data_IF_092074062512
#
_entry.id   IF_092074062512
#
_cell.length_a   1.000
_cell.length_b   1.000
_cell.length_c   1.000
_cell.angle_alpha   90.00
_cell.angle_beta   90.00
_cell.angle_gamma   90.00
#
_symmetry.space_group_name_H-M   'P 1'
#
loop_
_entity.id
_entity.type
_entity.pdbx_description
1 polymer ?
#
# COMPACT_ATOMS: atom_id res chain seq x y z
N UNK A 1 -2.60 4.61 -20.46
CA UNK A 1 -2.53 3.30 -19.62
C UNK A 1 -1.73 3.49 -18.51
N UNK A 2 -1.80 3.80 -17.39
CA UNK A 2 -0.81 3.79 -15.94
C UNK A 2 -0.24 3.01 -15.63
N UNK A 3 1.17 3.15 -15.19
CA UNK A 3 1.87 2.28 -14.81
C UNK A 3 1.35 1.62 -13.48
N UNK A 4 0.54 0.38 -13.30
CA UNK A 4 0.59 -0.06 -11.91
C UNK A 4 1.65 -1.02 -11.08
N UNK A 5 1.99 -0.29 -9.93
CA UNK A 5 2.86 -1.11 -9.63
C UNK A 5 2.30 -1.88 -7.97
N UNK A 6 2.29 -3.32 -7.72
CA UNK A 6 2.09 -3.65 -6.31
C UNK A 6 2.98 -4.79 -6.02
N UNK A 7 3.23 -4.48 -4.56
CA UNK A 7 3.84 -5.47 -3.89
C UNK A 7 4.00 -5.90 -2.66
N UNK A 8 4.07 -6.43 -2.08
CA UNK A 8 4.88 -7.06 -0.71
C UNK A 8 6.17 -6.72 -0.11
N UNK A 9 6.90 -6.29 0.27
CA UNK A 9 8.24 -6.02 1.09
C UNK A 9 8.97 -7.10 1.88
N UNK A 10 9.44 -7.11 2.52
CA UNK A 10 10.42 -7.81 3.46
C UNK A 10 11.78 -7.77 3.59
N UNK A 11 12.66 -7.44 4.48
CA UNK A 11 13.90 -7.08 4.64
C UNK A 11 15.09 -8.42 5.30
N UNK A 12 13.96 -9.61 4.81
CA UNK A 12 14.53 -10.57 5.34
C UNK A 12 14.27 -11.46 4.69
N UNK A 13 14.67 -12.59 4.49
CA UNK A 13 14.48 -13.83 3.84
C UNK A 13 12.95 -14.82 4.40
N UNK A 14 12.08 -14.45 3.87
CA UNK A 14 10.81 -15.18 4.76
C UNK A 14 10.72 -16.56 4.80
N UNK A 15 10.25 -17.73 5.61
CA UNK A 15 10.24 -18.52 5.23
C UNK A 15 9.05 -19.12 4.44
N UNK A 16 9.30 -19.39 2.93
CA UNK A 16 8.35 -19.49 2.13
C UNK A 16 7.94 -20.67 2.08
N UNK A 17 8.16 -21.26 3.25
CA UNK A 17 7.23 -22.86 3.07
C UNK A 17 5.74 -22.73 3.70
N UNK A 18 5.52 -21.29 4.49
CA UNK A 18 4.35 -20.67 4.71
C UNK A 18 3.65 -20.05 4.09
N UNK A 19 4.12 -19.76 2.50
CA UNK A 19 3.52 -19.27 1.51
C UNK A 19 2.58 -20.38 1.33
N UNK A 20 2.56 -21.22 1.14
CA UNK A 20 1.30 -22.47 0.77
C UNK A 20 0.13 -22.49 1.41
N UNK A 21 0.11 -21.26 2.85
CA UNK A 21 -0.97 -21.05 3.89
C UNK A 21 -1.65 -19.90 3.03
N UNK A 22 -1.77 -19.54 2.03
CA UNK A 22 -2.14 -18.58 0.94
C UNK A 22 -3.89 -18.53 0.42
N UNK A 23 -4.63 -17.46 0.81
CA UNK A 23 -6.06 -18.30 -0.16
C UNK A 23 -5.29 -18.37 -1.83
N UNK A 24 -6.37 -19.44 -1.93
CA UNK A 24 -6.29 -20.41 -3.44
C UNK A 24 -6.45 -19.47 -4.82
N UNK A 25 -7.38 -18.64 -4.33
CA UNK A 25 -7.26 -17.30 -5.08
C UNK A 25 -6.05 -16.18 -5.51
N UNK A 26 -4.86 -16.66 -4.53
CA UNK A 26 -3.65 -15.71 -4.64
C UNK A 26 -2.39 -16.69 -5.06
N UNK A 27 -1.89 -16.42 -6.10
CA UNK A 27 -0.66 -16.86 -6.88
C UNK A 27 0.15 -16.17 -6.15
N UNK A 28 1.61 -16.78 -6.16
CA UNK A 28 2.69 -16.20 -5.60
C UNK A 28 3.75 -15.77 -6.81
N UNK A 29 4.60 -15.23 -7.16
CA UNK A 29 6.07 -15.10 -7.25
C UNK A 29 7.23 -13.89 -6.01
N UNK A 30 8.27 -14.81 -5.85
CA UNK A 30 9.41 -14.15 -4.77
C UNK A 30 10.23 -13.93 -5.50
N UNK A 31 10.42 -12.83 -5.06
CA UNK A 31 12.36 -11.73 -5.72
C UNK A 31 13.08 -11.65 -4.68
N UNK A 32 14.04 -11.98 -4.94
CA UNK A 32 15.42 -10.82 -3.96
C UNK A 32 15.97 -9.95 -5.10
N UNK A 33 15.43 -8.82 -4.69
CA UNK A 33 16.30 -7.31 -5.36
C UNK A 33 17.94 -7.75 -4.53
N UNK A 34 19.19 -8.08 -4.97
CA UNK A 34 20.19 -8.11 -4.76
C UNK A 34 20.74 -6.90 -4.22
N UNK A 35 20.36 -5.43 -5.07
CA UNK A 35 21.51 -4.49 -4.31
C UNK A 35 20.85 -3.84 -2.84
N UNK A 36 19.29 -3.77 -2.96
CA UNK A 36 18.68 -3.40 -1.67
C UNK A 36 18.44 -4.69 -0.99
N UNK A 37 19.01 -5.96 -1.16
CA UNK A 37 19.18 -6.95 -0.23
C UNK A 37 17.32 -7.06 0.64
N UNK A 38 16.31 -6.64 -0.47
CA UNK A 38 15.02 -6.52 0.02
C UNK A 38 14.40 -8.17 -0.34
N UNK A 39 13.39 -8.75 -0.15
CA UNK A 39 12.72 -9.67 -0.97
C UNK A 39 11.20 -9.22 -1.35
N UNK A 40 11.08 -9.44 -2.38
CA UNK A 40 9.57 -8.48 -2.89
C UNK A 40 8.34 -10.07 -3.33
N UNK A 41 7.30 -9.40 -2.77
CA UNK A 41 6.54 -10.96 -3.00
C UNK A 41 4.95 -10.03 -4.04
N UNK A 42 5.27 -10.60 -5.04
CA UNK A 42 4.30 -10.19 -6.08
C UNK A 42 3.05 -11.07 -5.73
N UNK A 43 1.49 -10.93 -6.13
CA UNK A 43 0.66 -11.54 -6.01
C UNK A 43 -0.07 -11.22 -7.20
N UNK A 44 -0.89 -12.41 -7.66
CA UNK A 44 -1.77 -12.35 -8.77
C UNK A 44 -2.91 -13.93 -8.74
N UNK A 45 -3.91 -13.35 -9.53
CA UNK A 45 -4.69 -14.53 -10.10
C UNK A 45 -4.12 -15.73 -10.63
N UNK A 46 -4.16 -17.28 -10.20
CA UNK A 46 -3.12 -18.03 -10.15
C UNK A 46 -4.02 -18.68 -12.17
N UNK A 47 -5.02 -18.30 -12.26
CA UNK A 47 -5.80 -18.48 -13.60
C UNK A 47 -5.40 -17.37 -14.37
N UNK A 48 -5.06 -16.42 -14.12
CA UNK A 48 -4.58 -15.24 -15.22
C UNK A 48 -3.20 -14.86 -14.51
N UNK A 49 -2.22 -15.70 -14.26
CA UNK A 49 -0.67 -15.15 -14.46
C UNK A 49 -0.36 -14.18 -15.73
N UNK A 50 0.25 -12.97 -14.64
CA UNK A 50 0.88 -11.57 -15.19
C UNK A 50 2.31 -12.39 -16.22
N UNK A 51 2.44 -11.54 -16.84
CA UNK A 51 3.64 -11.57 -18.48
C UNK A 51 4.46 -10.72 -17.48
N UNK A 52 4.22 -9.95 -16.34
CA UNK A 52 5.45 -8.99 -15.65
C UNK A 52 4.91 -9.26 -14.18
N UNK A 53 5.91 -9.19 -13.57
CA UNK A 53 5.69 -8.89 -11.77
C UNK A 53 4.86 -7.79 -11.61
N UNK A 54 4.09 -7.63 -10.45
CA UNK A 54 3.96 -6.48 -9.79
C UNK A 54 2.92 -5.88 -10.10
N UNK A 55 1.98 -5.75 -11.93
CA UNK A 55 1.43 -5.21 -12.62
C UNK A 55 0.07 -5.69 -12.78
N UNK A 56 -0.37 -6.73 -11.67
CA UNK A 56 -1.87 -6.72 -10.74
C UNK A 56 -2.03 -6.28 -9.78
N UNK A 57 -3.40 -5.91 -9.31
CA UNK A 57 -4.04 -5.85 -8.02
C UNK A 57 -4.07 -7.25 -7.56
N UNK A 58 -3.73 -7.16 -6.16
CA UNK A 58 -3.94 -8.11 -5.37
C UNK A 58 -5.46 -8.70 -5.39
N UNK A 59 -5.13 -10.12 -5.92
CA UNK A 59 -6.63 -11.15 -6.06
C UNK A 59 -7.55 -11.46 -4.11
N UNK A 60 -8.38 -9.78 -3.93
CA UNK A 60 -8.90 -9.61 -2.44
C UNK A 60 -10.11 -10.46 -2.86
N UNK A 61 -10.61 -11.43 -3.30
CA UNK A 61 -11.94 -12.35 -3.80
C UNK A 61 -12.19 -12.96 -2.01
N UNK A 62 -11.17 -13.57 -2.16
CA UNK A 62 -11.01 -14.18 -0.39
C UNK A 62 -10.55 -13.91 0.68
N UNK A 63 -10.16 -12.32 0.31
CA UNK A 63 -9.41 -11.56 1.62
C UNK A 63 -10.69 -10.71 1.92
N UNK A 64 -11.03 -11.28 3.44
CA UNK A 64 -11.95 -10.29 3.97
C UNK A 64 -11.61 -8.77 4.20
N UNK A 65 -12.71 -8.13 3.48
CA UNK A 65 -12.32 -6.23 3.92
C UNK A 65 -13.10 -6.06 4.96
N UNK A 66 -13.75 -6.88 5.86
CA UNK A 66 -13.84 -5.94 7.60
C UNK A 66 -12.05 -5.90 8.27
N UNK A 67 -11.89 -4.68 8.71
CA UNK A 67 -10.65 -4.71 9.25
C UNK A 67 -10.82 -5.34 10.78
N UNK A 68 -9.68 -5.63 10.89
CA UNK A 68 -9.52 -6.22 12.57
C UNK A 68 -10.58 -5.48 13.57
N UNK A 69 -10.24 -5.64 14.92
CA UNK A 69 -10.41 -5.29 16.29
C UNK A 69 -9.16 -4.30 15.89
N UNK A 70 -9.28 -3.00 17.09
CA UNK A 70 -8.26 -1.75 16.90
C UNK A 70 -8.12 -1.36 15.73
N UNK A 71 -8.69 -1.19 14.59
CA UNK A 71 -8.58 -0.74 13.47
C UNK A 71 -10.40 0.27 12.86
N UNK A 72 -10.75 0.40 14.15
CA UNK A 72 -12.20 1.01 13.93
C UNK A 72 -11.91 2.00 13.31
N UNK A 73 -11.31 3.00 13.54
CA UNK A 73 -11.26 4.84 13.70
C UNK A 73 -11.23 4.59 11.89
N UNK A 74 -10.48 3.27 11.16
CA UNK A 74 -9.82 2.63 9.98
C UNK A 74 -11.18 2.70 8.73
N UNK A 75 -12.00 2.00 9.74
CA UNK A 75 -13.19 1.53 8.96
C UNK A 75 -14.56 2.43 8.91
N UNK A 76 -13.79 3.49 10.14
CA UNK A 76 -14.99 4.73 10.35
C UNK A 76 -14.99 5.70 8.71
N UNK A 77 -13.37 5.99 8.15
CA UNK A 77 -12.71 6.89 7.78
C UNK A 77 -13.45 6.02 6.29
N UNK A 78 -12.85 5.10 6.14
CA UNK A 78 -13.48 4.22 4.58
C UNK A 78 -15.04 3.87 4.45
N UNK A 79 -15.93 3.88 5.45
CA UNK A 79 -16.83 4.41 5.56
C UNK A 79 -17.44 6.00 4.73
N UNK A 80 -17.05 6.71 5.60
CA UNK A 80 -16.90 8.36 5.37
C UNK A 80 -16.77 8.62 3.97
N UNK A 81 -15.69 8.31 3.45
CA UNK A 81 -15.22 8.61 2.03
C UNK A 81 -15.82 7.80 1.26
N UNK A 82 -16.69 6.50 0.97
CA UNK A 82 -17.60 6.12 0.58
C UNK A 82 -18.48 7.24 -0.46
N UNK A 83 -19.38 7.85 0.56
CA UNK A 83 -20.15 9.14 -0.22
C UNK A 83 -19.74 10.17 -0.80
N UNK A 84 -18.02 10.31 -0.96
CA UNK A 84 -18.18 11.39 -1.09
C UNK A 84 -16.69 11.06 -2.20
N UNK A 85 -16.86 9.48 -3.02
CA UNK A 85 -15.88 9.02 -3.74
C UNK A 85 -14.34 8.81 -3.67
N UNK A 86 -14.30 8.80 -2.44
CA UNK A 86 -12.95 8.82 -1.91
C UNK A 86 -12.03 7.53 -1.57
N UNK A 87 -13.13 6.49 -1.23
CA UNK A 87 -12.39 5.36 -0.51
C UNK A 87 -11.71 4.61 -1.61
N UNK A 88 -11.87 5.13 -2.95
CA UNK A 88 -10.95 4.03 -4.14
C UNK A 88 -9.44 3.80 -3.62
N UNK A 89 -9.22 5.08 -2.78
CA UNK A 89 -7.50 5.13 -2.39
C UNK A 89 -7.13 3.94 -1.42
N UNK A 90 -8.20 4.29 -0.55
CA UNK A 90 -7.75 3.19 0.17
C UNK A 90 -8.29 2.10 0.49
N UNK A 91 -7.04 1.25 0.31
CA UNK A 91 -7.37 -0.17 0.10
C UNK A 91 -6.57 -1.37 1.39
N UNK A 92 -8.32 -1.47 1.95
CA UNK A 92 -8.24 -2.85 3.08
C UNK A 92 -8.05 -3.94 2.87
N UNK A 93 -7.96 -4.32 1.69
CA UNK A 93 -7.94 -5.66 1.30
C UNK A 93 -6.12 -5.66 1.39
N UNK A 94 -4.96 -4.77 1.24
CA UNK A 94 -4.12 -4.52 1.25
C UNK A 94 -3.54 -4.73 2.78
N UNK A 95 -4.33 -3.84 3.34
CA UNK A 95 -4.22 -4.05 5.10
C UNK A 95 -4.08 -5.41 5.52
N UNK A 96 -5.24 -6.01 4.99
CA UNK A 96 -5.51 -7.26 5.78
C UNK A 96 -5.00 -8.91 5.40
N UNK A 97 -4.30 -8.06 3.82
CA UNK A 97 -2.88 -9.04 3.34
C UNK A 97 -1.49 -9.09 3.98
N UNK A 98 -1.31 -7.82 3.87
CA UNK A 98 0.30 -7.41 4.54
C UNK A 98 0.17 -7.86 6.33
N UNK A 99 -1.57 -8.12 7.57
CA UNK A 99 -1.66 -8.25 8.47
C UNK A 99 -1.35 -9.88 7.82
N UNK A 100 -1.80 -10.79 7.21
CA UNK A 100 -1.78 -11.94 7.46
C UNK A 100 -0.63 -12.30 6.47
N UNK A 101 0.12 -11.67 5.93
CA UNK A 101 1.40 -11.86 5.25
C UNK A 101 2.36 -12.01 6.56
N UNK A 102 2.36 -10.78 7.24
CA UNK A 102 3.09 -11.18 8.81
C UNK A 102 2.68 -12.23 9.42
N UNK A 103 1.35 -12.22 9.47
CA UNK A 103 1.52 -13.64 10.53
C UNK A 103 2.20 -14.98 9.87
N UNK A 104 1.73 -14.96 8.42
CA UNK A 104 2.44 -16.82 7.89
C UNK A 104 4.02 -16.57 8.18
N UNK A 105 4.76 -15.19 7.60
CA UNK A 105 5.70 -14.96 7.46
C UNK A 105 6.66 -15.02 8.92
N UNK A 106 6.04 -14.13 9.85
CA UNK A 106 6.27 -13.93 11.31
C UNK A 106 7.98 -13.24 11.05
N UNK A 107 7.22 -12.19 10.27
CA UNK A 107 8.36 -10.99 9.64
C UNK A 107 7.82 -9.61 9.27
N UNK A 108 8.09 -8.15 9.47
CA UNK A 108 7.83 -7.36 9.09
C UNK A 108 7.56 -7.13 7.59
N UNK A 109 6.03 -7.11 7.38
CA UNK A 109 5.66 -7.05 5.70
C UNK A 109 5.41 -5.37 5.58
N UNK A 110 5.80 -4.63 4.58
CA UNK A 110 5.07 -3.73 3.47
C UNK A 110 4.62 -4.02 2.40
N UNK A 111 3.57 -3.23 2.10
CA UNK A 111 2.35 -3.54 1.16
C UNK A 111 2.46 -2.23 0.38
N UNK A 112 2.28 -2.42 -0.74
CA UNK A 112 2.26 -0.99 -1.41
C UNK A 112 1.18 -1.44 -2.99
N UNK A 113 0.54 -0.61 -3.17
CA UNK A 113 -0.26 -0.34 -4.48
C UNK A 113 -0.28 1.17 -4.94
N UNK A 114 -0.15 1.44 -6.39
CA UNK A 114 0.18 2.66 -6.49
C UNK A 114 0.31 2.73 -8.05
N UNK A 115 -0.43 3.51 -9.11
CA UNK A 115 -0.93 4.03 -10.19
C UNK A 115 -0.43 5.52 -10.60
N UNK A 116 -0.22 5.41 -11.73
CA UNK A 116 0.18 6.97 -12.40
C UNK A 116 -0.40 8.01 -12.42
N UNK A 117 -2.31 7.30 -11.72
CA UNK A 117 -3.39 8.27 -11.81
C UNK A 117 -3.60 9.11 -10.36
N UNK A 118 -4.54 8.42 -9.59
CA UNK A 118 -4.98 8.71 -8.39
C UNK A 118 -4.50 7.87 -7.23
N UNK A 119 -4.00 6.56 -7.37
CA UNK A 119 -3.56 5.51 -6.39
C UNK A 119 -1.75 5.56 -5.68
N UNK A 120 -2.31 5.97 -4.81
CA UNK A 120 -0.95 5.76 -3.58
C UNK A 120 -1.11 5.22 -2.46
N UNK A 121 -1.01 3.92 -1.86
CA UNK A 121 -1.60 3.24 -0.84
C UNK A 121 0.08 2.60 -0.19
N UNK A 122 -0.20 2.86 0.96
CA UNK A 122 1.20 1.91 1.75
C UNK A 122 0.32 1.56 3.04
N UNK A 123 1.16 -0.21 3.67
CA UNK A 123 0.72 -0.45 4.70
C UNK A 123 1.82 -0.77 5.39
N UNK A 124 2.21 -1.25 6.29
CA UNK A 124 3.10 -2.02 7.13
C UNK A 124 2.49 -2.77 8.46
N UNK A 125 2.59 -3.99 8.52
CA UNK A 125 2.39 -4.75 9.67
C UNK A 125 3.42 -5.24 10.29
N UNK A 126 3.78 -5.28 12.02
CA UNK A 126 4.22 -6.24 12.56
C UNK A 126 3.90 -6.86 13.56
N UNK A 127 4.45 -7.52 14.08
CA UNK A 127 3.76 -8.10 15.55
C UNK A 127 2.81 -8.59 15.44
N UNK A 128 1.86 -8.81 14.27
CA UNK A 128 0.22 -9.05 13.98
C UNK A 128 -0.29 -7.81 14.19
N UNK A 129 0.43 -7.14 14.13
CA UNK A 129 -0.63 -5.41 14.47
C UNK A 129 -0.25 -4.47 13.01
N UNK A 130 -1.20 -3.44 12.34
CA UNK A 130 -0.94 -2.53 12.01
C UNK A 130 -0.38 -2.09 11.99
N UNK A 131 1.51 -1.12 11.88
CA UNK A 131 2.06 -0.76 11.98
C UNK A 131 1.93 0.82 12.06
N UNK A 132 1.91 1.20 10.52
CA UNK A 132 1.62 2.29 9.61
C UNK A 132 1.01 2.52 8.47
N UNK A 133 0.31 3.16 7.95
CA UNK A 133 -0.42 3.01 6.46
C UNK A 133 -0.52 4.57 6.73
N UNK A 134 -0.18 4.85 5.36
CA UNK A 134 -0.64 6.25 4.18
C UNK A 134 -0.88 5.95 3.10
N UNK A 135 -1.87 6.94 2.80
CA UNK A 135 -2.72 6.48 1.51
C UNK A 135 -3.22 7.88 0.77
N UNK A 136 -3.44 8.18 -0.33
CA UNK A 136 -3.53 9.86 -0.81
C UNK A 136 -5.44 8.97 -1.22
N UNK A 137 -6.45 9.92 -1.08
CA UNK A 137 -7.73 9.39 -0.90
C UNK A 137 -8.38 11.02 -1.85
N UNK A 138 -7.94 11.33 -2.82
CA UNK A 138 -8.75 12.66 -3.66
C UNK A 138 -7.48 13.74 -3.20
N UNK A 139 -8.20 14.78 -2.69
CA UNK A 139 -7.51 15.95 -1.64
C UNK A 139 -7.30 15.80 -0.03
N UNK A 140 -7.17 14.66 -0.11
CA UNK A 140 -6.66 14.39 1.25
C UNK A 140 -6.02 13.23 1.41
N UNK A 141 -4.64 13.16 2.27
CA UNK A 141 -3.58 11.96 2.88
C UNK A 141 -4.27 11.56 3.82
N UNK A 142 -4.09 10.68 4.17
CA UNK A 142 -4.67 9.65 5.16
C UNK A 142 -3.65 9.01 6.01
N UNK A 143 -2.96 9.25 6.90
CA UNK A 143 -1.70 8.41 7.56
C UNK A 143 -2.04 7.41 9.10
N UNK A 144 -1.76 6.50 9.61
CA UNK A 144 -1.97 5.95 10.45
C UNK A 144 -0.87 5.51 11.49
N UNK A 145 0.12 5.51 12.55
CA UNK A 145 0.76 5.54 13.33
C UNK A 145 1.22 4.10 14.07
N UNK A 146 0.17 2.89 13.75
CA UNK A 146 -0.08 2.07 14.76
C UNK A 146 -1.48 2.36 15.74
N UNK A 147 -1.54 3.54 16.30
CA UNK A 147 -2.64 3.93 17.33
C UNK A 147 -3.24 5.05 16.70
N UNK A 148 -3.29 6.04 15.79
CA UNK A 148 -3.98 6.65 15.98
C UNK A 148 -4.44 7.67 14.04
N UNK A 149 -5.36 7.34 13.72
CA UNK A 149 -5.46 8.04 12.22
C UNK A 149 -5.56 9.58 12.83
N UNK A 150 -4.81 9.98 11.36
CA UNK A 150 -4.97 11.38 10.80
C UNK A 150 -5.31 11.54 9.42
N UNK A 151 -5.75 13.02 8.72
CA UNK A 151 -6.33 13.75 7.76
C UNK A 151 -5.77 14.42 7.36
N UNK A 152 -4.70 14.72 6.79
CA UNK A 152 -4.08 15.70 6.28
C UNK A 152 -4.69 16.63 5.04
N UNK A 153 -5.28 17.69 4.49
CA UNK A 153 -6.20 17.81 3.16
C UNK A 153 -5.06 18.76 2.86
N UNK A 154 -4.91 18.09 1.35
CA UNK A 154 -3.72 18.96 0.40
C UNK A 154 -4.54 20.70 -0.37
N UNK A 155 -3.32 21.18 -0.43
CA UNK A 155 -3.73 22.42 -1.15
C UNK A 155 -3.53 22.23 -2.24
N UNK A 156 -4.76 22.19 -3.29
CA UNK A 156 -4.31 22.18 -4.57
C UNK A 156 -3.81 23.35 -5.10
N UNK A 157 -3.40 22.89 -7.01
CA UNK A 157 -3.07 24.13 -7.66
C UNK A 157 -4.08 25.03 -8.00
N UNK A 158 -4.13 26.10 -8.66
CA UNK A 158 -5.23 27.29 -8.42
C UNK A 158 -6.45 26.51 -9.60
N UNK A 159 -6.70 25.42 -10.10
CA UNK A 159 -7.44 24.92 -11.15
C UNK A 159 -8.69 23.94 -10.16
N UNK A 160 -8.05 23.76 -8.92
CA UNK A 160 -8.90 22.30 -8.51
C UNK A 160 -9.83 23.04 -7.15
N UNK A 161 -9.95 24.05 -6.60
CA UNK A 161 -10.72 24.73 -5.38
C UNK A 161 -11.87 25.03 -5.03
N UNK A 162 -12.35 24.27 -5.99
CA UNK A 162 -14.26 24.30 -6.35
C UNK A 162 -14.60 22.85 -6.06
N UNK A 163 -13.71 21.67 -5.48
CA UNK A 163 -14.01 20.58 -5.50
C UNK A 163 -13.24 19.85 -4.10
N UNK A 164 -12.89 21.14 -2.82
CA UNK A 164 -12.47 20.52 -2.23
C UNK A 164 -13.13 19.17 -1.08
N UNK A 165 -12.41 18.64 -0.24
CA UNK A 165 -13.05 18.04 0.58
C UNK A 165 -13.73 18.85 2.34
N UNK A 166 -14.74 19.26 2.48
CA UNK A 166 -15.22 19.96 3.47
C UNK A 166 -14.69 19.30 4.80
N UNK A 167 -13.51 20.03 5.36
CA UNK A 167 -12.78 19.11 6.52
C UNK A 167 -13.28 19.63 7.76
N UNK A 168 -14.44 20.57 7.66
CA UNK A 168 -15.16 20.65 9.07
C UNK A 168 -15.97 19.84 9.60
N UNK A 169 -16.85 19.66 8.17
CA UNK A 169 -17.58 18.10 8.18
C UNK A 169 -16.72 16.88 8.98
N UNK A 170 -15.87 16.84 8.23
CA UNK A 170 -14.82 15.65 8.46
C UNK A 170 -14.27 15.71 9.99
N UNK A 171 -14.33 16.95 10.56
CA UNK A 171 -13.74 17.04 11.57
C UNK A 171 -15.25 16.43 13.03
N UNK A 172 -15.67 17.20 12.46
CA UNK A 172 -17.52 16.46 12.98
C UNK A 172 -17.48 15.51 13.10
N UNK A 173 -17.45 14.86 11.76
CA UNK A 173 -18.09 13.26 11.88
C UNK A 173 -16.88 12.21 12.58
N UNK A 174 -16.16 12.07 13.10
CA UNK A 174 -15.01 11.72 13.08
C UNK A 174 -14.54 12.11 14.44
N UNK A 175 -14.91 12.84 15.71
CA UNK A 175 -13.79 13.31 16.06
C UNK A 175 -12.56 12.81 17.31
N UNK A 176 -12.36 11.38 16.70
CA UNK A 176 -11.35 10.43 16.92
C UNK A 176 -10.00 10.86 16.39
N UNK A 177 -10.43 11.00 14.97
CA UNK A 177 -9.20 11.13 13.90
C UNK A 177 -9.15 12.83 14.07
N UNK A 178 -7.78 12.77 13.54
CA UNK A 178 -6.95 13.60 13.44
C UNK A 178 -6.81 14.74 12.24
N UNK A 179 -7.97 15.39 11.96
CA UNK A 179 -8.03 16.16 11.09
C UNK A 179 -7.18 17.37 10.87
N UNK A 180 -6.01 17.54 10.13
CA UNK A 180 -5.12 18.70 10.52
C UNK A 180 -5.98 20.34 9.07
N UNK A 181 -5.48 21.19 9.18
CA UNK A 181 -5.57 22.17 8.70
C UNK A 181 -4.96 22.38 7.45
N UNK A 182 -5.41 22.55 5.91
CA UNK A 182 -5.17 22.42 4.98
C UNK A 182 -3.75 23.67 4.32
N UNK A 183 -2.81 22.88 4.83
CA UNK A 183 -1.44 23.80 4.50
C UNK A 183 -0.62 22.77 3.97
N UNK A 184 -1.04 21.52 3.58
CA UNK A 184 0.61 20.22 3.02
C UNK A 184 0.23 20.66 1.36
N UNK A 185 1.31 21.13 0.62
CA UNK A 185 1.03 21.17 -0.81
C UNK A 185 0.68 19.78 -0.97
N UNK A 186 -0.02 19.88 -2.48
CA UNK A 186 -0.48 18.93 -3.32
C UNK A 186 0.76 18.53 -4.15
N UNK A 187 1.51 17.45 -3.60
CA UNK A 187 2.54 16.41 -4.47
C UNK A 187 2.25 15.80 -5.61
N UNK A 188 2.64 16.32 -7.15
CA UNK A 188 2.30 15.73 -8.15
C UNK A 188 3.08 14.63 -8.75
N UNK A 189 4.33 14.52 -7.68
CA UNK A 189 5.01 13.50 -8.06
C UNK A 189 4.23 11.49 -7.85
N UNK A 190 4.66 11.46 -8.81
CA UNK A 190 3.66 9.89 -9.17
C UNK A 190 4.82 8.56 -8.11
N UNK A 191 3.67 8.12 -7.42
CA UNK A 191 4.39 7.26 -6.23
C UNK A 191 5.27 7.69 -4.98
N UNK A 192 4.84 8.57 -4.93
CA UNK A 192 5.63 9.41 -3.88
C UNK A 192 5.30 8.95 -2.22
N UNK A 193 4.04 8.83 -2.11
CA UNK A 193 3.46 7.42 -0.68
C UNK A 193 4.56 6.32 -0.41
N UNK A 194 4.50 5.60 -2.01
CA UNK A 194 4.88 4.48 -1.89
C UNK A 194 6.67 4.59 -2.00
N UNK A 195 7.27 5.62 -2.38
CA UNK A 195 8.48 5.58 -2.67
C UNK A 195 9.03 6.22 -1.14
N UNK A 196 8.35 6.98 -0.46
CA UNK A 196 8.71 7.70 0.57
C UNK A 196 9.01 6.60 2.16
N UNK A 197 7.71 5.69 2.40
CA UNK A 197 7.17 4.75 3.17
C UNK A 197 8.50 3.42 3.05
N UNK A 198 8.46 2.76 1.66
CA UNK A 198 9.63 2.36 1.29
C UNK A 198 11.10 2.51 1.67
N UNK A 199 11.38 4.09 1.55
CA UNK A 199 12.51 3.99 1.69
C UNK A 199 12.57 3.81 3.67
N UNK A 200 11.87 4.65 4.50
CA UNK A 200 11.83 4.60 5.74
C UNK A 200 11.48 3.00 6.54
N UNK A 201 10.87 1.99 5.26
CA UNK A 201 10.98 0.31 5.72
C UNK A 201 12.33 -0.15 5.96
N UNK A 202 12.46 0.20 4.60
CA UNK A 202 14.03 -0.82 4.00
C UNK A 202 15.10 0.11 5.33
N UNK A 203 15.14 1.13 5.14
CA UNK A 203 16.43 1.77 5.70
C UNK A 203 17.29 1.99 4.80
N UNK A 204 16.84 2.49 3.33
CA UNK A 204 17.45 3.06 2.29
C UNK A 204 18.05 4.18 1.83
N UNK A 205 18.88 4.76 1.66
CA UNK A 205 19.25 6.09 1.48
C UNK A 205 18.96 6.35 -0.22
N UNK A 206 19.29 5.51 -0.88
CA UNK A 206 18.86 5.57 -2.67
C UNK A 206 17.88 4.91 -2.75
N UNK A 207 17.48 5.55 -3.79
CA UNK A 207 15.82 4.74 -3.86
C UNK A 207 16.65 3.39 -4.41
N UNK A 208 15.58 2.34 -4.46
CA UNK A 208 15.16 1.26 -5.26
C UNK A 208 14.99 1.87 -6.75
N UNK A 209 15.79 1.62 -7.68
CA UNK A 209 15.44 2.90 -9.44
C UNK A 209 14.24 1.58 -9.72
N UNK A 210 12.74 2.60 -9.51
CA UNK A 210 11.98 2.19 -10.60
C UNK A 210 10.79 1.17 -9.60
N UNK A 211 9.90 2.19 -8.66
CA UNK A 211 8.61 1.71 -8.86
C UNK A 211 7.64 1.56 -10.24
N UNK A 212 7.92 2.37 -11.27
CA UNK A 212 7.42 2.46 -12.65
C UNK A 212 8.64 1.67 -13.68
N UNK A 213 9.92 1.27 -13.00
CA UNK A 213 10.61 0.91 -13.72
C UNK A 213 11.09 -1.11 -13.45
N UNK A 214 9.87 -1.70 -13.10
CA UNK A 214 9.94 -2.85 -13.07
C UNK A 214 9.29 -3.57 -14.29
N UNK A 215 9.92 -3.39 -15.46
CA UNK A 215 10.25 -3.95 -16.05
C UNK A 215 11.05 -5.24 -16.05
N UNK A 216 11.11 -6.50 -15.95
CA UNK A 216 12.24 -6.94 -15.63
C UNK A 216 13.52 -6.82 -16.37
N UNK A 217 14.65 -5.97 -16.07
CA UNK A 217 15.43 -5.51 -16.73
C UNK A 217 15.76 -6.81 -17.81
N UNK A 218 16.22 -6.04 -19.35
CA UNK A 218 17.04 -7.26 -20.10
C UNK A 218 17.92 -7.60 -19.64
N UNK A 219 18.78 -7.21 -18.93
CA UNK A 219 19.75 -7.68 -17.81
C UNK A 219 19.17 -8.01 -16.29
N UNK A 220 18.73 -9.80 -15.88
CA UNK A 220 18.24 -9.97 -14.96
C UNK A 220 19.68 -10.22 -14.07
N UNK A 221 20.55 -9.14 -13.88
CA UNK A 221 21.20 -9.02 -13.13
C UNK A 221 21.09 -8.87 -11.25
N UNK A 222 19.96 -7.82 -11.19
CA UNK A 222 19.40 -7.24 -9.82
C UNK A 222 18.69 -8.19 -8.98
N UNK A 223 17.53 -9.36 -10.12
CA UNK A 223 16.40 -9.91 -9.57
C UNK A 223 16.24 -11.46 -9.67
N UNK A 224 16.49 -12.08 -8.26
CA UNK A 224 16.45 -13.62 -8.52
C UNK A 224 14.94 -13.82 -7.87
N UNK A 225 14.16 -14.40 -8.62
CA UNK A 225 12.87 -15.27 -8.49
C UNK A 225 13.94 -16.57 -7.44
N UNK A 226 13.06 -16.43 -6.20
CA UNK A 226 12.96 -17.33 -5.13
C UNK A 226 12.24 -18.52 -5.00
N UNK A 227 11.18 -18.22 -5.12
CA UNK A 227 9.95 -19.19 -5.23
C UNK A 227 8.91 -18.51 -6.28
N UNK A 228 8.11 -19.59 -6.53
CA UNK A 228 6.41 -19.23 -7.39
C UNK A 228 5.61 -20.33 -6.96
N UNK A 229 4.13 -19.67 -6.96
CA UNK A 229 3.23 -20.97 -7.54
C UNK A 229 1.97 -20.26 -7.89
#
# INVERSE_FOLDING_TARGET
MGYLVTAHVLREKPDLSRLGELPKSVGFRVYLHRAANLYLLDTFRPAKVPQYPFQTLLPAADIPLKLPPGLESLERIYSRFGPLNLANGFKKSYINAALLLNRLLQSPVFSFVSNDDDLDFTCSAVGGSLNRLKCRCGDLVISFDGKRAQIAPLVPDEEDEDLLTDTAALKSAMPEVEVLERQTPWDTQLHCIAMEELQAFAGIKEMILGLGSFDPPEDESEWRLVASR
#
